data_IF_326593143474
#
_entry.id   IF_326593143474
#
_cell.length_a   1.000
_cell.length_b   1.000
_cell.length_c   1.000
_cell.angle_alpha   90.00
_cell.angle_beta   90.00
_cell.angle_gamma   90.00
#
_symmetry.space_group_name_H-M   'P 1'
#
loop_
_entity.id
_entity.type
_entity.pdbx_description
1 polymer ?
#
# COMPACT_ATOMS: atom_id res chain seq x y z
N UNK A 1 -27.05 -18.67 -13.47
CA UNK A 1 -26.01 -19.18 -14.17
C UNK A 1 -24.69 -17.78 -12.63
N UNK A 2 -23.99 -18.86 -12.29
CA UNK A 2 -23.01 -18.56 -11.12
C UNK A 2 -22.01 -17.88 -11.94
N UNK A 3 -22.10 -16.62 -11.90
CA UNK A 3 -20.58 -15.56 -12.69
C UNK A 3 -19.54 -16.22 -11.84
N UNK A 4 -18.85 -17.08 -12.72
CA UNK A 4 -16.94 -17.56 -12.38
C UNK A 4 -16.31 -16.57 -12.35
N UNK A 5 -16.17 -15.07 -11.26
CA UNK A 5 -15.66 -14.20 -11.81
C UNK A 5 -14.68 -14.33 -11.28
N UNK A 6 -13.82 -13.50 -12.62
CA UNK A 6 -12.07 -13.92 -12.36
C UNK A 6 -11.57 -13.31 -11.23
N UNK A 7 -10.58 -13.53 -10.11
CA UNK A 7 -10.42 -13.17 -9.24
C UNK A 7 -8.98 -12.01 -9.57
N UNK A 8 -9.30 -10.85 -9.38
CA UNK A 8 -8.45 -10.02 -9.32
C UNK A 8 -7.43 -9.81 -8.49
N UNK A 9 -5.86 -9.63 -8.29
CA UNK A 9 -5.71 -9.58 -7.30
C UNK A 9 -4.17 -8.27 -8.00
N UNK A 10 -3.91 -7.29 -6.88
CA UNK A 10 -2.73 -6.14 -7.01
C UNK A 10 -1.11 -6.90 -6.31
N UNK A 11 -0.21 -6.99 -7.17
CA UNK A 11 1.44 -7.14 -6.58
C UNK A 11 1.57 -5.80 -6.75
N UNK A 12 2.28 -5.23 -5.66
CA UNK A 12 3.19 -4.17 -5.52
C UNK A 12 4.68 -5.21 -5.69
N UNK A 13 5.38 -4.42 -6.68
CA UNK A 13 7.00 -4.71 -6.34
C UNK A 13 7.72 -3.62 -6.31
N UNK A 14 8.17 -2.88 -7.72
CA UNK A 14 8.79 -1.39 -7.23
C UNK A 14 7.32 -0.17 -7.64
N UNK A 15 7.66 1.21 -7.21
CA UNK A 15 6.99 2.03 -7.04
C UNK A 15 7.62 3.31 -6.34
N UNK A 16 6.64 4.54 -7.45
CA UNK A 16 7.45 5.63 -6.76
C UNK A 16 5.85 5.95 -6.19
N UNK A 17 5.84 7.21 -5.96
CA UNK A 17 4.42 7.96 -5.59
C UNK A 17 3.32 7.56 -6.12
N UNK A 18 3.00 7.78 -7.36
CA UNK A 18 1.91 6.97 -8.24
C UNK A 18 1.25 5.78 -8.01
N UNK A 19 2.41 4.55 -7.74
CA UNK A 19 2.00 3.50 -7.12
C UNK A 19 1.13 3.21 -6.03
N UNK A 20 2.09 3.96 -5.02
CA UNK A 20 0.92 4.01 -4.05
C UNK A 20 -0.52 4.99 -3.92
N UNK A 21 -0.80 5.79 -5.16
CA UNK A 21 -2.06 6.73 -5.27
C UNK A 21 -3.16 5.69 -5.85
N UNK A 22 -2.52 4.97 -6.97
CA UNK A 22 -3.04 3.69 -7.87
C UNK A 22 -3.26 2.15 -6.82
N UNK A 23 -2.88 1.81 -5.67
CA UNK A 23 -3.06 1.18 -4.22
C UNK A 23 -4.22 1.48 -3.95
N UNK A 24 -4.18 2.78 -3.43
CA UNK A 24 -5.37 3.24 -2.91
C UNK A 24 -6.71 3.40 -3.28
N UNK A 25 -6.70 3.44 -4.56
CA UNK A 25 -7.74 3.53 -5.49
C UNK A 25 -7.90 2.25 -5.82
N UNK A 26 -7.28 0.77 -5.68
CA UNK A 26 -7.65 -0.71 -6.14
C UNK A 26 -8.43 -0.57 -4.68
N UNK A 27 -7.70 -0.34 -3.64
CA UNK A 27 -8.41 -1.16 -1.91
C UNK A 27 -9.74 -0.28 -1.62
N UNK A 28 -10.00 1.12 -2.12
CA UNK A 28 -11.23 2.30 -2.02
C UNK A 28 -12.04 1.71 -3.17
N UNK A 29 -12.05 0.89 -4.33
CA UNK A 29 -12.57 0.64 -5.70
C UNK A 29 -14.22 -0.12 -5.00
N UNK A 30 -14.83 -0.33 -5.60
CA UNK A 30 -15.88 -1.22 -4.71
C UNK A 30 -15.76 -2.19 -6.53
N UNK A 31 -16.17 -3.91 -6.07
CA UNK A 31 -15.38 -4.07 -4.98
C UNK A 31 -14.13 -3.87 -5.14
N UNK A 32 -13.71 -3.75 -3.47
CA UNK A 32 -12.16 -3.67 -2.93
C UNK A 32 -11.32 -4.90 -3.50
N UNK A 33 -10.26 -4.82 -4.17
CA UNK A 33 -8.92 -5.39 -4.68
C UNK A 33 -8.10 -5.73 -3.96
N UNK A 34 -8.05 -6.88 -3.87
CA UNK A 34 -7.01 -7.29 -2.69
C UNK A 34 -5.54 -7.08 -3.08
N UNK A 35 -4.79 -6.32 -2.32
CA UNK A 35 -3.42 -6.12 -3.00
C UNK A 35 -2.61 -6.96 -1.86
N UNK A 36 -1.42 -7.37 -2.52
CA UNK A 36 -0.38 -7.49 -1.97
C UNK A 36 1.15 -7.24 -2.21
N UNK A 37 1.93 -6.79 -1.17
CA UNK A 37 2.99 -6.06 -1.54
C UNK A 37 4.76 -7.39 -0.80
N UNK A 38 5.76 -6.96 -2.03
CA UNK A 38 6.81 -7.87 -2.08
C UNK A 38 7.53 -7.11 -1.04
N UNK A 39 7.63 -7.47 0.28
CA UNK A 39 9.07 -6.54 1.15
C UNK A 39 10.36 -6.49 0.03
N UNK A 40 11.05 -5.51 0.39
CA UNK A 40 12.53 -5.02 -0.20
C UNK A 40 12.56 -4.98 -1.85
N UNK A 41 11.46 -4.40 -2.17
CA UNK A 41 11.13 -4.78 -3.89
C UNK A 41 11.24 -2.84 -4.21
N UNK A 42 10.65 -2.23 -3.62
CA UNK A 42 11.07 -0.73 -3.85
C UNK A 42 10.55 0.33 -2.83
N UNK A 43 10.92 1.24 -3.01
CA UNK A 43 10.81 2.24 -1.77
C UNK A 43 9.25 2.19 -1.69
N UNK A 44 8.11 2.52 -2.30
CA UNK A 44 7.21 2.50 -2.33
C UNK A 44 6.58 1.55 -1.62
N UNK A 45 6.73 0.38 -2.16
CA UNK A 45 6.05 -1.07 -1.85
C UNK A 45 6.85 -1.42 0.12
N UNK A 46 7.77 -1.20 -0.14
CA UNK A 46 8.36 -1.31 1.63
C UNK A 46 7.49 0.44 2.66
N UNK A 47 7.29 1.07 2.45
CA UNK A 47 6.12 2.02 2.84
C UNK A 47 5.04 1.32 3.29
N UNK A 48 4.40 1.28 1.95
CA UNK A 48 3.00 0.33 2.15
C UNK A 48 3.41 -0.87 2.61
N UNK A 49 4.49 -1.89 3.03
CA UNK A 49 4.78 -2.83 3.35
C UNK A 49 4.40 -1.96 5.18
N UNK A 50 4.79 -1.75 5.23
CA UNK A 50 5.61 -1.02 6.61
C UNK A 50 4.18 -0.41 7.00
N UNK A 51 3.12 0.75 6.46
CA UNK A 51 1.72 0.62 7.09
C UNK A 51 1.32 -0.19 7.87
N UNK A 52 0.87 -1.01 6.42
CA UNK A 52 -0.03 -2.27 6.76
C UNK A 52 0.19 -3.47 8.04
N UNK A 53 1.78 -3.30 8.25
CA UNK A 53 2.36 -3.91 9.46
C UNK A 53 2.14 -3.42 10.65
N UNK A 54 1.87 -1.61 10.74
CA UNK A 54 1.71 -0.96 11.67
C UNK A 54 0.25 -0.73 12.09
N UNK A 55 -1.06 -0.66 11.25
CA UNK A 55 -2.25 -0.79 11.50
C UNK A 55 -2.44 -1.37 12.17
N UNK A 56 -3.08 -0.57 13.24
CA UNK A 56 -4.30 -1.32 14.09
C UNK A 56 -5.69 -1.81 14.22
N UNK A 57 -6.17 -2.56 14.57
CA UNK A 57 -7.84 -3.00 14.49
C UNK A 57 -8.55 -1.91 14.52
N UNK A 58 -8.25 -0.89 14.82
CA UNK A 58 -9.42 0.22 14.54
C UNK A 58 -9.12 1.01 12.78
N UNK A 59 -8.00 0.05 12.05
CA UNK A 59 -7.80 0.73 10.67
C UNK A 59 -6.99 1.94 10.97
N UNK A 60 -6.05 2.31 12.03
CA UNK A 60 -5.26 3.34 12.52
C UNK A 60 -4.49 3.24 12.28
N UNK A 61 -3.53 3.97 11.71
CA UNK A 61 -1.97 4.10 11.62
C UNK A 61 -1.42 4.79 13.46
N UNK A 62 -0.65 3.96 13.87
CA UNK A 62 0.26 4.55 14.70
C UNK A 62 1.02 5.87 14.34
N UNK A 63 1.04 7.42 15.98
CA UNK A 63 1.48 8.68 15.46
C UNK A 63 2.86 8.64 15.18
N UNK A 64 3.70 7.38 15.87
CA UNK A 64 4.88 7.12 15.79
C UNK A 64 5.53 6.85 14.16
N UNK A 65 4.49 5.98 13.91
CA UNK A 65 4.64 5.35 12.44
C UNK A 65 4.75 6.34 11.39
N UNK A 66 3.80 7.26 11.71
CA UNK A 66 3.08 8.47 10.76
C UNK A 66 4.29 9.13 10.29
N UNK A 67 4.90 9.64 12.11
CA UNK A 67 6.34 10.61 11.60
C UNK A 67 7.34 9.92 10.82
N UNK A 68 7.39 8.57 11.46
CA UNK A 68 8.49 7.77 10.46
C UNK A 68 8.39 7.94 9.04
N UNK A 69 7.09 7.81 8.58
CA UNK A 69 6.31 7.47 7.31
C UNK A 69 6.97 8.74 6.75
N UNK A 70 6.94 10.08 7.29
CA UNK A 70 6.46 11.45 7.09
C UNK A 70 8.13 11.60 6.62
N UNK A 71 8.85 11.78 7.73
CA UNK A 71 10.08 11.43 7.87
C UNK A 71 10.88 10.67 6.57
N UNK A 72 10.68 9.95 6.30
CA UNK A 72 10.99 9.08 5.41
C UNK A 72 10.90 9.37 3.61
N UNK A 73 9.54 9.94 3.78
CA UNK A 73 8.98 10.47 2.72
C UNK A 73 10.45 12.25 2.02
N UNK A 74 10.58 12.68 3.33
CA UNK A 74 10.90 13.86 3.54
C UNK A 74 12.84 13.85 2.89
N UNK A 75 13.10 12.73 3.94
CA UNK A 75 14.75 12.32 3.83
C UNK A 75 14.95 12.09 2.17
N UNK A 76 14.17 11.07 1.47
CA UNK A 76 14.57 10.33 0.42
C UNK A 76 13.37 10.52 -1.05
N UNK A 77 12.85 12.12 -0.96
CA UNK A 77 12.40 12.31 -2.45
C UNK A 77 12.21 10.56 -3.43
N UNK A 78 10.45 10.50 -3.58
CA UNK A 78 10.39 9.72 -4.79
C UNK A 78 10.84 10.32 -6.16
N UNK A 79 12.10 10.15 -6.45
CA UNK A 79 12.42 10.65 -7.92
C UNK A 79 12.47 9.32 -8.88
#
# INVERSE_FOLDING_TARGET
MEACGVPVVCVVVEGGLNTIRTVLEYVTDTPPVPWSSATGSGRAADLLAFAHRYMHDDDSLLEDVKEQLLMTIEKEPFI
#
